data_IF_598153118303
#
_entry.id   IF_598153118303
#
_cell.length_a   1.000
_cell.length_b   1.000
_cell.length_c   1.000
_cell.angle_alpha   90.00
_cell.angle_beta   90.00
_cell.angle_gamma   90.00
#
_symmetry.space_group_name_H-M   'P 1'
#
loop_
_entity.id
_entity.type
_entity.pdbx_description
1 polymer ?
#
# COMPACT_ATOMS: atom_id res chain seq x y z
N UNK A 1 -0.59 -18.81 -15.53
CA UNK A 1 0.43 -18.49 -14.60
C UNK A 1 -0.42 -17.52 -13.82
N UNK A 2 -0.13 -17.34 -12.35
CA UNK A 2 -0.98 -16.34 -11.71
C UNK A 2 -0.46 -14.75 -12.32
N UNK A 3 -0.87 -13.94 -12.71
CA UNK A 3 -0.97 -12.53 -12.54
C UNK A 3 0.24 -11.67 -11.34
N UNK A 4 0.65 -11.05 -11.91
CA UNK A 4 1.36 -9.55 -10.49
C UNK A 4 0.54 -9.02 -10.54
N UNK A 5 0.25 -7.88 -9.65
CA UNK A 5 -0.58 -6.83 -9.80
C UNK A 5 0.26 -5.64 -8.70
N UNK A 6 0.36 -4.48 -9.23
CA UNK A 6 0.63 -2.83 -8.21
C UNK A 6 -0.03 -1.77 -7.97
N UNK A 7 -0.72 -2.21 -6.14
CA UNK A 7 -1.35 -1.27 -6.32
C UNK A 7 -0.37 0.38 -5.76
N UNK A 8 -0.97 1.57 -6.87
CA UNK A 8 -0.43 2.83 -6.82
C UNK A 8 -0.99 3.72 -5.82
N UNK A 9 -0.28 4.72 -5.31
CA UNK A 9 -0.71 5.93 -4.61
C UNK A 9 -0.93 7.16 -4.96
N UNK A 10 -0.99 8.16 -4.39
CA UNK A 10 -1.08 9.18 -4.86
C UNK A 10 -0.26 9.85 -5.36
N UNK A 11 0.80 9.49 -5.54
CA UNK A 11 2.12 9.88 -6.55
C UNK A 11 1.80 9.92 -8.14
N UNK A 12 0.70 9.02 -8.20
CA UNK A 12 0.50 8.81 -9.82
C UNK A 12 -0.92 9.58 -10.01
N UNK A 13 -1.25 10.87 -9.44
CA UNK A 13 -2.69 11.22 -9.22
C UNK A 13 -3.55 11.67 -10.68
N UNK A 14 -2.57 12.01 -11.71
CA UNK A 14 -3.24 13.06 -12.60
C UNK A 14 -3.20 12.18 -14.00
N UNK A 15 -2.41 11.08 -14.57
CA UNK A 15 -1.65 10.82 -15.50
C UNK A 15 -1.67 9.17 -15.53
N UNK A 16 -1.89 8.05 -16.98
CA UNK A 16 -1.41 6.67 -17.00
C UNK A 16 0.13 7.66 -16.70
N UNK A 17 1.38 6.64 -16.33
CA UNK A 17 2.41 6.71 -16.50
C UNK A 17 2.89 6.16 -18.21
N UNK A 18 3.16 7.93 -19.13
CA UNK A 18 3.04 7.18 -20.28
C UNK A 18 4.33 6.40 -20.87
N UNK A 19 5.08 5.95 -19.83
CA UNK A 19 6.35 4.58 -20.55
C UNK A 19 5.55 3.09 -20.72
N UNK A 20 4.41 3.34 -19.59
CA UNK A 20 3.47 1.81 -19.56
C UNK A 20 2.42 1.65 -20.39
N UNK A 21 2.07 0.95 -21.28
CA UNK A 21 0.94 0.35 -22.24
C UNK A 21 -0.19 0.04 -21.40
N UNK A 22 -1.11 0.53 -20.76
CA UNK A 22 -1.93 0.28 -20.15
C UNK A 22 -3.53 -0.18 -20.92
N UNK A 23 -4.24 -0.36 -20.53
CA UNK A 23 -5.41 -1.10 -20.75
C UNK A 23 -6.59 -1.44 -19.64
N UNK A 24 -7.48 -0.31 -19.82
CA UNK A 24 -8.71 -0.13 -18.43
C UNK A 24 -9.43 -1.58 -18.36
N UNK A 25 -9.44 -2.25 -17.44
CA UNK A 25 -10.49 -3.57 -17.47
C UNK A 25 -11.62 -3.36 -15.92
N UNK A 26 -12.54 -3.31 -16.53
CA UNK A 26 -13.73 -3.10 -15.60
C UNK A 26 -14.22 -4.36 -15.19
N UNK A 27 -13.60 -4.99 -13.39
CA UNK A 27 -14.01 -6.06 -12.92
C UNK A 27 -15.39 -5.89 -11.97
N UNK A 28 -16.32 -6.57 -12.44
CA UNK A 28 -17.54 -6.66 -11.29
C UNK A 28 -17.24 -7.79 -10.32
N UNK A 29 -17.38 -6.86 -8.91
CA UNK A 29 -16.91 -8.12 -7.67
C UNK A 29 -18.50 -7.79 -6.92
N UNK A 30 -18.74 -8.69 -6.15
CA UNK A 30 -20.04 -8.36 -4.78
C UNK A 30 -19.71 -7.29 -3.84
N UNK A 31 -18.68 -6.54 -4.02
CA UNK A 31 -18.54 -5.49 -3.25
C UNK A 31 -18.17 -4.07 -3.98
N UNK A 32 -18.59 -4.06 -5.48
CA UNK A 32 -18.85 -3.22 -6.29
C UNK A 32 -17.79 -3.58 -7.55
N UNK A 33 -18.09 -2.49 -8.33
CA UNK A 33 -17.07 -2.30 -9.77
C UNK A 33 -15.62 -1.82 -9.05
N UNK A 34 -14.49 -2.28 -9.87
CA UNK A 34 -13.13 -2.05 -9.71
C UNK A 34 -12.19 -2.30 -10.95
N UNK A 35 -11.76 -1.17 -11.45
CA UNK A 35 -10.94 -0.43 -12.82
C UNK A 35 -9.52 -1.42 -12.38
N UNK A 36 -9.07 -2.27 -13.47
CA UNK A 36 -7.58 -2.37 -13.16
C UNK A 36 -7.17 -1.97 -14.38
N UNK A 37 -5.95 -1.88 -14.51
CA UNK A 37 -5.23 -1.73 -15.48
C UNK A 37 -4.00 -2.60 -15.87
N UNK A 38 -4.69 -3.11 -16.93
CA UNK A 38 -3.89 -4.22 -17.71
C UNK A 38 -2.67 -3.85 -18.38
N UNK A 39 -1.44 -4.20 -18.06
CA UNK A 39 -0.18 -4.03 -18.59
C UNK A 39 0.12 -4.76 -20.27
N UNK A 40 0.33 -4.47 -21.39
CA UNK A 40 0.05 -5.39 -22.78
C UNK A 40 1.51 -4.83 -22.55
N UNK A 41 1.85 -6.36 -23.80
CA UNK A 41 3.20 -6.84 -24.22
C UNK A 41 4.06 -7.23 -23.47
N UNK A 42 3.53 -8.17 -22.38
CA UNK A 42 4.26 -8.75 -21.16
C UNK A 42 3.34 -10.55 -21.34
N UNK A 43 4.70 -11.16 -20.96
CA UNK A 43 3.89 -12.57 -20.91
C UNK A 43 3.36 -13.74 -20.06
N UNK A 44 3.33 -12.46 -18.66
CA UNK A 44 3.11 -13.02 -17.47
C UNK A 44 1.78 -11.54 -17.10
N UNK A 45 0.28 -12.05 -17.42
CA UNK A 45 -0.45 -11.27 -16.94
C UNK A 45 -0.44 -10.20 -15.46
N UNK A 46 -0.43 -9.16 -16.19
CA UNK A 46 0.60 -8.04 -14.97
C UNK A 46 -0.96 -6.84 -15.14
N UNK A 47 -1.46 -5.84 -13.87
CA UNK A 47 -2.29 -5.41 -13.55
C UNK A 47 -1.76 -4.33 -12.94
N UNK A 48 -1.94 -2.84 -12.79
CA UNK A 48 -1.75 -2.16 -12.01
C UNK A 48 -3.40 -0.94 -11.67
N UNK A 49 -3.49 -0.89 -10.05
CA UNK A 49 -4.98 -0.69 -9.55
C UNK A 49 -4.44 0.71 -9.23
N UNK A 50 -4.96 2.26 -9.85
CA UNK A 50 -5.16 3.16 -9.11
C UNK A 50 -5.68 3.25 -7.89
N UNK A 51 -5.48 3.31 -6.49
CA UNK A 51 -6.05 3.47 -5.54
C UNK A 51 -7.21 4.28 -5.20
N UNK A 52 -6.68 5.81 -5.21
CA UNK A 52 -7.85 6.71 -5.74
C UNK A 52 -8.39 7.22 -7.10
N UNK A 53 -8.52 5.84 -7.82
CA UNK A 53 -8.59 5.62 -8.89
C UNK A 53 -7.90 7.05 -10.11
N UNK A 54 -8.33 7.15 -11.31
CA UNK A 54 -7.81 8.03 -12.32
C UNK A 54 -8.37 8.57 -13.34
N UNK A 55 -8.69 10.06 -13.12
CA UNK A 55 -7.52 11.08 -11.92
C UNK A 55 -7.98 10.63 -10.75
N UNK A 56 -7.53 11.22 -9.42
CA UNK A 56 -6.70 11.03 -8.43
C UNK A 56 -8.56 11.79 -7.82
N UNK A 57 -9.41 11.06 -7.68
CA UNK A 57 -11.01 11.51 -6.98
C UNK A 57 -11.32 10.96 -5.51
N UNK A 58 -10.75 10.32 -5.33
CA UNK A 58 -11.27 9.03 -3.76
C UNK A 58 -10.31 9.46 -3.19
N UNK A 59 -10.90 10.41 -1.36
CA UNK A 59 -9.97 10.56 -0.24
C UNK A 59 -9.86 9.07 0.23
N UNK A 60 -9.32 8.47 1.21
CA UNK A 60 -8.91 7.62 1.74
C UNK A 60 -10.07 6.92 2.25
N UNK A 61 -10.70 7.45 2.93
CA UNK A 61 -12.01 7.29 3.37
C UNK A 61 -12.85 7.10 2.59
N UNK A 62 -12.53 6.97 1.25
CA UNK A 62 -14.01 6.65 0.30
C UNK A 62 -13.38 5.43 -0.06
N UNK A 63 -12.34 5.01 -0.27
CA UNK A 63 -11.70 3.23 -1.19
C UNK A 63 -12.26 2.42 -0.64
N UNK A 64 -12.77 1.78 -1.70
CA UNK A 64 -13.38 0.54 -1.62
C UNK A 64 -12.34 -0.68 -2.04
N UNK A 65 -12.11 -0.60 -0.52
CA UNK A 65 -10.39 -1.54 -0.19
C UNK A 65 -11.23 -2.93 -0.80
N UNK A 66 -12.29 -3.39 -0.25
CA UNK A 66 -13.55 -5.01 -0.43
C UNK A 66 -12.97 -4.97 -1.92
N UNK A 67 -13.56 -4.02 -2.66
CA UNK A 67 -13.94 -4.24 -3.96
C UNK A 67 -12.10 -4.38 -4.82
N UNK A 68 -11.09 -3.87 -4.56
CA UNK A 68 -9.93 -3.63 -4.82
C UNK A 68 -9.34 -5.22 -4.39
N UNK A 69 -9.69 -5.28 -3.28
CA UNK A 69 -9.11 -7.15 -2.80
C UNK A 69 -9.88 -8.12 -3.61
N UNK A 70 -11.26 -7.93 -4.03
CA UNK A 70 -11.61 -9.06 -5.06
C UNK A 70 -11.74 -9.07 -6.17
N UNK A 71 -11.13 -7.62 -6.82
CA UNK A 71 -11.12 -7.67 -7.93
C UNK A 71 -9.82 -8.08 -8.32
N UNK A 72 -8.25 -7.91 -7.80
CA UNK A 72 -7.10 -8.48 -7.90
C UNK A 72 -7.43 -10.18 -7.71
N UNK A 73 -8.17 -10.86 -6.73
CA UNK A 73 -8.57 -11.87 -6.29
C UNK A 73 -8.93 -12.50 -7.98
N UNK A 74 -10.03 -12.03 -8.62
CA UNK A 74 -10.73 -11.92 -9.89
C UNK A 74 -10.26 -12.39 -10.86
N UNK A 75 -8.57 -11.96 -11.08
CA UNK A 75 -7.77 -11.82 -11.96
C UNK A 75 -6.65 -12.46 -11.78
N UNK A 76 -6.93 -13.51 -10.89
CA UNK A 76 -6.18 -14.38 -10.16
C UNK A 76 -4.18 -14.38 -10.04
N UNK A 77 -4.56 -13.05 -9.03
CA UNK A 77 -3.41 -11.78 -8.69
C UNK A 77 -2.70 -12.95 -7.25
N UNK A 78 -1.34 -13.22 -7.93
CA UNK A 78 -0.90 -14.24 -7.40
C UNK A 78 0.37 -13.70 -6.38
N UNK A 79 0.62 -12.33 -6.67
CA UNK A 79 1.84 -11.49 -5.91
C UNK A 79 1.38 -10.19 -6.48
N UNK A 80 1.26 -9.31 -4.82
CA UNK A 80 0.90 -7.91 -4.94
C UNK A 80 2.01 -7.34 -4.23
N UNK A 81 2.22 -6.21 -5.24
CA UNK A 81 2.85 -4.91 -4.45
C UNK A 81 2.20 -3.64 -4.24
N UNK A 82 2.27 -3.05 -2.88
CA UNK A 82 1.61 -2.15 -2.36
C UNK A 82 2.39 -0.86 -2.07
N UNK A 83 2.31 -0.01 -2.82
CA UNK A 83 2.84 1.30 -2.39
C UNK A 83 2.31 2.43 -1.97
N UNK A 84 2.62 3.37 -1.17
CA UNK A 84 2.07 4.70 -0.51
C UNK A 84 3.52 5.76 -0.37
N UNK A 85 2.97 6.79 -0.18
CA UNK A 85 3.69 7.78 0.25
C UNK A 85 3.15 8.08 1.74
N UNK A 86 4.19 8.42 2.28
CA UNK A 86 4.34 8.49 4.00
C UNK A 86 4.65 9.49 4.66
N UNK A 87 4.38 9.67 5.88
CA UNK A 87 4.92 10.71 6.51
C UNK A 87 6.12 9.77 7.75
N UNK A 88 7.40 10.62 7.82
CA UNK A 88 8.51 9.96 8.28
C UNK A 88 8.14 10.50 9.54
N UNK A 89 8.12 9.19 10.91
CA UNK A 89 7.94 9.49 11.98
C UNK A 89 9.54 9.29 13.02
N UNK A 90 10.12 9.22 12.51
CA UNK A 90 11.84 8.71 12.76
C UNK A 90 13.26 9.73 11.98
N UNK A 91 13.69 10.30 12.96
CA UNK A 91 14.26 11.30 11.64
C UNK A 91 15.98 11.05 11.40
N UNK A 92 16.18 9.18 11.56
CA UNK A 92 16.66 8.65 10.74
C UNK A 92 16.52 8.10 9.62
N UNK A 93 15.33 7.69 9.17
CA UNK A 93 14.59 7.59 8.30
C UNK A 93 14.80 8.47 7.26
N UNK A 94 15.61 8.13 5.71
CA UNK A 94 15.48 9.22 4.86
C UNK A 94 14.76 9.37 4.27
N UNK A 95 14.20 10.86 3.80
CA UNK A 95 12.91 11.31 2.62
C UNK A 95 13.43 11.07 1.07
N UNK A 96 12.78 10.90 0.53
CA UNK A 96 13.14 10.44 -1.04
C UNK A 96 13.70 9.68 -1.24
N UNK A 97 13.53 8.55 -0.87
CA UNK A 97 14.04 6.65 -0.75
C UNK A 97 13.24 6.23 -0.64
N UNK A 98 13.49 5.13 -1.38
CA UNK A 98 12.71 3.75 -1.32
C UNK A 98 12.52 3.28 -0.12
N UNK A 99 11.49 2.71 0.83
CA UNK A 99 11.86 2.10 2.00
C UNK A 99 10.84 0.76 1.67
N UNK A 100 11.29 -0.73 2.13
CA UNK A 100 10.63 -1.77 2.88
C UNK A 100 9.36 -1.57 3.81
N UNK A 101 8.54 -2.04 3.80
CA UNK A 101 7.78 -2.50 5.17
C UNK A 101 7.64 -3.63 5.44
N UNK A 102 8.14 -4.12 6.77
CA UNK A 102 8.03 -5.35 7.23
C UNK A 102 7.15 -5.40 7.85
N UNK A 103 6.39 -4.40 8.73
CA UNK A 103 5.24 -4.63 9.47
C UNK A 103 4.64 -3.56 9.52
N UNK A 104 3.37 -3.80 10.55
CA UNK A 104 2.15 -2.68 10.24
C UNK A 104 1.59 -2.44 11.70
N UNK A 105 0.98 -1.37 12.56
CA UNK A 105 0.44 -1.13 13.48
C UNK A 105 -0.83 -0.95 12.60
N UNK A 106 -2.32 -1.51 12.82
CA UNK A 106 -3.36 -1.13 12.56
C UNK A 106 -4.06 -1.78 13.92
N UNK A 107 -4.37 -0.91 14.70
CA UNK A 107 -4.75 -1.02 16.37
C UNK A 107 -6.26 -1.12 16.31
N UNK A 108 -6.94 -0.62 15.51
CA UNK A 108 -8.68 -0.69 15.35
C UNK A 108 -8.97 -1.95 14.68
N UNK A 109 -8.19 -2.65 13.44
CA UNK A 109 -8.06 -3.37 12.44
C UNK A 109 -9.90 -3.24 11.80
N UNK A 110 -9.73 -2.05 11.46
CA UNK A 110 -11.29 -1.44 10.76
C UNK A 110 -11.05 -0.54 9.62
N UNK A 111 -11.93 -0.61 8.83
CA UNK A 111 -12.22 -0.42 7.17
C UNK A 111 -12.60 1.30 7.58
N UNK A 112 -12.32 2.20 6.56
CA UNK A 112 -12.61 3.47 6.68
C UNK A 112 -13.97 3.63 6.91
N UNK A 113 -15.09 3.02 6.18
CA UNK A 113 -16.20 2.67 6.99
C UNK A 113 -16.53 2.50 8.15
N UNK A 114 -15.91 1.81 9.56
CA UNK A 114 -16.20 1.84 10.76
C UNK A 114 -16.32 -0.07 10.38
N UNK A 115 -16.52 -0.43 9.45
CA UNK A 115 -16.85 -2.36 9.33
C UNK A 115 -14.97 -3.04 9.90
N UNK A 116 -15.46 -3.84 10.21
CA UNK A 116 -14.05 -4.87 10.61
C UNK A 116 -12.76 -4.63 8.71
N UNK A 117 -11.93 -4.72 9.18
CA UNK A 117 -11.10 -5.27 7.92
C UNK A 117 -10.73 -6.64 7.51
N UNK A 118 -11.56 -6.92 7.01
CA UNK A 118 -11.90 -8.51 6.51
C UNK A 118 -12.70 -8.59 5.28
N UNK A 119 -12.63 -9.71 4.64
CA UNK A 119 -13.78 -9.97 3.53
C UNK A 119 -14.71 -11.28 4.06
N UNK A 120 -14.73 -11.64 5.89
CA UNK A 120 -15.56 -12.44 5.92
C UNK A 120 -16.63 -12.42 6.45
N UNK A 121 -17.26 -11.62 5.92
CA UNK A 121 -18.58 -10.68 6.74
C UNK A 121 -19.45 -11.69 6.99
N UNK A 122 -19.86 -12.74 6.46
CA UNK A 122 -20.64 -13.69 6.90
C UNK A 122 -20.34 -15.23 7.29
N UNK A 123 -20.73 -15.56 8.53
CA UNK A 123 -20.27 -17.17 8.98
C UNK A 123 -20.41 -17.62 7.66
N UNK A 124 -18.93 -18.68 7.71
CA UNK A 124 -18.90 -19.72 7.40
C UNK A 124 -17.75 -21.14 7.64
N UNK A 125 -17.96 -21.93 7.72
CA UNK A 125 -17.47 -23.50 8.19
C UNK A 125 -15.72 -23.38 7.41
N UNK A 126 -15.68 -22.72 6.55
CA UNK A 126 -14.09 -22.41 5.85
C UNK A 126 -13.69 -21.34 6.05
N UNK A 127 -14.37 -20.17 6.99
CA UNK A 127 -13.46 -19.12 7.17
C UNK A 127 -12.74 -19.54 8.43
N UNK A 128 -11.45 -19.00 9.08
CA UNK A 128 -10.85 -19.06 9.91
C UNK A 128 -9.98 -17.39 10.34
N UNK A 129 -9.40 -17.59 11.39
CA UNK A 129 -8.25 -16.96 11.67
C UNK A 129 -7.16 -16.28 10.69
N UNK A 130 -7.09 -15.44 10.45
CA UNK A 130 -5.88 -14.35 10.02
C UNK A 130 -4.62 -14.66 10.69
N UNK A 131 -3.66 -15.55 10.64
CA UNK A 131 -2.47 -15.95 11.55
C UNK A 131 -1.52 -15.62 10.40
N UNK A 132 -0.53 -14.66 10.92
CA UNK A 132 1.14 -14.33 10.38
C UNK A 132 1.87 -14.51 10.95
N UNK A 133 2.71 -16.08 10.15
CA UNK A 133 3.29 -16.69 10.79
C UNK A 133 4.83 -15.88 10.67
N UNK A 134 5.42 -14.93 9.31
CA UNK A 134 5.59 -14.65 9.11
C UNK A 134 5.76 -12.95 9.11
N UNK A 135 4.60 -12.29 9.44
CA UNK A 135 4.22 -11.32 9.54
C UNK A 135 3.27 -10.86 8.33
N UNK A 136 3.03 -9.76 7.89
CA UNK A 136 2.24 -9.30 7.16
C UNK A 136 2.65 -9.27 5.74
N UNK A 137 4.35 -9.25 5.06
CA UNK A 137 4.69 -8.76 4.23
C UNK A 137 5.57 -10.39 3.86
N UNK A 138 5.19 -10.72 2.69
CA UNK A 138 5.88 -12.27 2.34
C UNK A 138 7.39 -11.58 2.30
N UNK A 139 8.43 -12.67 2.74
CA UNK A 139 9.84 -12.35 2.68
C UNK A 139 10.25 -12.39 1.31
N UNK A 140 9.85 -13.52 0.71
CA UNK A 140 10.25 -13.96 -0.85
C UNK A 140 10.45 -13.15 -1.79
N UNK A 141 8.79 -11.93 -1.65
CA UNK A 141 8.53 -11.17 -2.20
C UNK A 141 9.14 -9.81 -2.01
N UNK A 142 9.13 -9.39 -0.80
CA UNK A 142 10.02 -8.41 -0.25
C UNK A 142 11.26 -8.78 -0.94
N UNK A 143 11.85 -9.35 -0.67
CA UNK A 143 13.59 -9.79 -0.97
C UNK A 143 13.41 -9.25 -2.84
N UNK A 144 12.58 -9.66 -3.36
CA UNK A 144 12.30 -9.62 -5.21
C UNK A 144 12.30 -8.30 -5.16
N UNK A 145 11.31 -7.60 -4.61
CA UNK A 145 10.90 -5.93 -5.10
C UNK A 145 12.78 -5.25 -4.18
N UNK A 146 13.46 -5.69 -2.76
CA UNK A 146 15.07 -5.14 -2.94
C UNK A 146 15.80 -5.68 -3.87
N UNK A 147 15.92 -6.42 -4.84
CA UNK A 147 16.80 -6.91 -5.91
C UNK A 147 16.09 -6.19 -6.62
N UNK A 148 14.80 -5.80 -7.52
CA UNK A 148 14.43 -5.49 -8.09
C UNK A 148 14.64 -3.63 -8.54
N UNK A 149 15.04 -3.09 -7.41
CA UNK A 149 15.33 -2.16 -7.18
C UNK A 149 16.96 -1.44 -7.22
N UNK A 150 17.72 -2.60 -6.78
CA UNK A 150 19.30 -2.50 -6.86
C UNK A 150 19.54 -2.59 -8.79
N UNK A 151 18.75 -3.37 -9.56
CA UNK A 151 19.05 -3.42 -10.70
C UNK A 151 18.64 -2.26 -11.02
N UNK A 152 17.41 -1.24 -10.69
CA UNK A 152 17.14 -0.26 -11.36
C UNK A 152 18.00 1.28 -10.68
N UNK A 153 18.87 0.87 -9.95
CA UNK A 153 19.93 1.56 -8.99
C UNK A 153 19.20 2.28 -8.09
N UNK A 154 18.20 1.89 -7.89
CA UNK A 154 17.35 2.24 -6.92
C UNK A 154 17.93 2.14 -5.29
N UNK A 155 18.68 2.89 -4.60
CA UNK A 155 18.95 2.40 -3.52
C UNK A 155 17.75 2.24 -2.26
N UNK A 156 17.37 1.19 -2.10
CA UNK A 156 16.24 1.00 -0.99
C UNK A 156 17.27 0.96 0.49
N UNK A 157 16.78 2.21 1.37
CA UNK A 157 16.75 1.74 2.52
C UNK A 157 16.53 0.72 3.45
N UNK A 158 16.77 0.37 4.42
CA UNK A 158 16.42 -0.49 5.46
C UNK A 158 14.59 -0.55 5.76
N UNK A 159 14.18 -1.56 5.97
CA UNK A 159 12.84 -2.03 6.23
C UNK A 159 12.03 -0.96 7.62
N UNK A 160 10.98 -0.61 7.40
CA UNK A 160 10.28 0.13 8.24
C UNK A 160 9.15 -0.33 8.35
N UNK A 161 8.63 -0.28 9.85
CA UNK A 161 7.47 -0.25 10.92
C UNK A 161 5.96 0.39 10.18
N UNK A 162 5.34 0.15 9.77
CA UNK A 162 4.15 1.39 9.17
C UNK A 162 3.00 1.54 10.25
N UNK A 163 2.51 2.77 10.09
CA UNK A 163 0.94 3.07 10.71
C UNK A 163 0.44 3.15 9.90
N UNK A 164 -0.74 2.34 10.26
CA UNK A 164 -2.03 2.99 9.35
C UNK A 164 -2.84 4.04 10.15
N UNK A 165 -2.99 5.08 9.92
CA UNK A 165 -4.25 6.18 10.43
C UNK A 165 -4.78 6.81 9.61
N UNK A 166 -6.70 6.16 10.11
CA UNK A 166 -7.29 6.57 9.51
C UNK A 166 -7.67 7.98 9.29
N UNK A 167 -7.81 8.18 7.82
CA UNK A 167 -8.62 9.46 6.85
C UNK A 167 -9.58 10.03 7.18
N UNK A 168 -9.95 10.71 6.69
CA UNK A 168 -9.20 11.41 5.86
C UNK A 168 -8.69 12.73 6.31
N UNK A 169 -8.32 13.19 7.67
CA UNK A 169 -8.29 14.18 8.35
C UNK A 169 -6.49 14.31 8.57
N UNK A 170 -5.58 15.40 8.63
CA UNK A 170 -3.80 14.77 9.12
C UNK A 170 -4.42 14.80 10.74
N UNK A 171 -2.94 13.87 10.96
CA UNK A 171 -2.59 13.64 12.35
C UNK A 171 -2.58 14.79 13.02
N UNK A 172 -2.88 14.71 14.58
CA UNK A 172 -2.30 15.94 15.33
C UNK A 172 -0.89 15.57 15.78
N UNK A 173 -0.60 16.94 16.44
CA UNK A 173 0.96 16.63 16.86
C UNK A 173 1.49 16.00 17.96
N UNK A 174 -0.01 15.30 18.78
CA UNK A 174 -0.04 13.81 20.04
C UNK A 174 0.08 12.57 19.14
N UNK A 175 -0.98 12.61 18.13
CA UNK A 175 -0.69 11.08 17.54
C UNK A 175 0.31 11.26 16.78
N UNK A 176 1.33 12.15 16.22
CA UNK A 176 2.53 11.86 15.72
C UNK A 176 3.52 11.89 16.98
N UNK A 177 3.22 11.86 18.06
CA UNK A 177 4.31 11.84 19.35
C UNK A 177 3.77 10.59 19.92
N UNK A 178 2.67 9.73 19.45
CA UNK A 178 2.23 8.69 20.02
C UNK A 178 3.06 7.23 19.25
N UNK A 179 2.71 7.60 18.04
CA UNK A 179 3.24 6.00 16.88
C UNK A 179 4.84 5.73 16.91
N UNK A 180 5.32 6.83 17.41
CA UNK A 180 7.18 6.35 17.49
C UNK A 180 7.33 5.52 18.75
N UNK A 181 6.14 5.98 19.36
CA UNK A 181 6.49 5.11 20.66
C UNK A 181 5.50 3.72 21.05
N UNK A 182 5.17 3.23 20.32
CA UNK A 182 4.48 2.04 19.43
C UNK A 182 5.23 1.50 18.18
N UNK A 183 6.56 2.08 18.08
CA UNK A 183 7.12 1.48 17.05
C UNK A 183 7.25 1.76 15.71
N UNK A 184 5.97 2.55 15.30
CA UNK A 184 5.96 2.72 13.64
C UNK A 184 7.03 3.92 14.03
N UNK A 185 7.65 3.75 12.88
CA UNK A 185 8.71 4.79 12.12
C UNK A 185 8.21 5.44 10.83
N UNK A 186 7.23 5.18 9.93
CA UNK A 186 6.39 5.92 9.07
C UNK A 186 4.93 5.80 9.73
N UNK A 187 4.13 6.70 8.82
CA UNK A 187 2.76 6.68 8.66
C UNK A 187 1.93 7.08 7.35
N UNK A 188 0.41 7.02 7.58
CA UNK A 188 -0.09 7.07 6.08
C UNK A 188 -1.51 6.26 6.52
N UNK A 189 -2.13 6.82 5.54
CA UNK A 189 -3.63 6.27 5.31
C UNK A 189 -4.81 5.46 4.87
N UNK A 190 -3.59 4.97 4.06
CA UNK A 190 -3.54 3.98 3.16
C UNK A 190 -2.78 2.65 3.37
N UNK A 191 -2.94 1.63 2.75
CA UNK A 191 -1.72 0.43 2.55
C UNK A 191 -2.39 -0.97 3.64
N UNK A 192 -2.32 -0.50 4.85
CA UNK A 192 -3.06 -1.34 5.71
C UNK A 192 -3.77 -2.42 5.35
N UNK A 193 -4.71 -1.68 5.14
CA UNK A 193 -6.21 -2.20 4.36
C UNK A 193 -5.94 -3.34 3.38
N UNK A 194 -5.19 -3.26 2.18
CA UNK A 194 -4.94 -3.82 1.52
C UNK A 194 -4.44 -4.99 1.73
N UNK A 195 -3.13 -4.65 2.51
CA UNK A 195 -2.36 -6.00 3.12
C UNK A 195 -3.48 -6.82 3.77
N UNK A 196 -4.04 -6.70 5.04
CA UNK A 196 -4.89 -7.56 5.53
C UNK A 196 -5.99 -8.14 4.45
N UNK A 197 -6.38 -7.97 4.04
CA UNK A 197 -7.45 -7.84 2.71
C UNK A 197 -6.69 -8.94 1.89
N UNK A 198 -5.60 -8.44 1.26
CA UNK A 198 -4.96 -9.92 0.31
C UNK A 198 -4.09 -11.06 1.09
N UNK A 199 -3.53 -10.55 2.69
CA UNK A 199 -3.34 -11.78 3.62
C UNK A 199 -4.94 -12.41 2.98
N UNK A 200 -6.01 -12.23 3.53
CA UNK A 200 -6.92 -12.90 3.78
C UNK A 200 -7.39 -13.95 2.54
N UNK A 201 -7.34 -13.30 1.38
CA UNK A 201 -7.03 -13.61 0.00
C UNK A 201 -5.61 -14.87 -0.33
N UNK A 202 -5.09 -14.70 0.40
CA UNK A 202 -3.71 -16.19 -0.02
C UNK A 202 -2.97 -15.32 -1.26
N UNK A 203 -3.28 -13.76 -1.27
CA UNK A 203 -2.23 -13.29 -2.29
C UNK A 203 -0.77 -12.19 -1.18
N UNK A 204 0.21 -13.32 -1.83
CA UNK A 204 1.49 -12.63 -0.77
C UNK A 204 1.71 -10.78 -1.45
N UNK A 205 2.32 -10.37 -0.07
CA UNK A 205 2.55 -9.19 -0.45
C UNK A 205 4.07 -8.47 -0.21
N UNK A 206 4.41 -7.46 -0.87
CA UNK A 206 5.55 -6.45 -0.52
C UNK A 206 4.95 -5.30 -0.44
N UNK A 207 5.22 -4.39 0.36
CA UNK A 207 5.44 -2.74 0.61
C UNK A 207 6.03 -1.99 0.61
N UNK A 208 6.33 -1.18 -0.50
CA UNK A 208 7.31 -0.33 -0.99
C UNK A 208 6.81 1.01 -0.83
N UNK A 209 7.76 2.28 0.43
CA UNK A 209 7.17 2.90 0.54
C UNK A 209 7.92 4.49 0.37
N UNK A 210 7.49 5.91 -0.12
CA UNK A 210 8.64 6.77 0.23
C UNK A 210 8.01 7.84 1.13
N UNK A 211 9.09 7.72 2.05
CA UNK A 211 8.78 9.12 2.52
C UNK A 211 8.95 10.82 1.95
N UNK A 212 8.17 11.90 2.34
CA UNK A 212 7.65 12.57 1.81
C UNK A 212 8.45 14.02 2.18
N UNK A 213 7.75 13.85 3.48
CA UNK A 213 8.17 14.77 4.99
C UNK A 213 8.25 14.28 6.27
N UNK A 214 8.70 14.84 6.89
CA UNK A 214 8.91 14.11 8.74
C UNK A 214 7.53 14.85 9.36
N UNK A 215 6.90 13.43 9.58
CA UNK A 215 5.77 14.17 10.66
C UNK A 215 6.34 14.60 12.10
N UNK A 216 7.52 14.59 12.48
CA UNK A 216 7.68 14.39 13.45
C UNK A 216 7.35 16.22 13.79
N UNK A 217 6.83 15.94 15.31
CA UNK A 217 6.54 17.56 15.85
C UNK A 217 7.58 18.06 16.36
N UNK A 218 7.35 19.36 16.24
CA UNK A 218 8.46 20.22 16.49
C UNK A 218 9.84 20.77 15.60
N UNK A 219 10.06 19.69 14.38
CA UNK A 219 10.76 19.48 13.16
C UNK A 219 10.17 20.55 11.76
N UNK A 220 10.89 21.30 11.35
CA UNK A 220 10.12 21.69 10.20
C UNK A 220 11.34 20.29 8.91
N UNK A 221 9.72 20.30 8.13
CA UNK A 221 10.52 19.29 7.17
C UNK A 221 12.16 20.61 5.83
N UNK A 222 12.52 19.18 5.90
CA UNK A 222 13.87 19.88 5.02
C UNK A 222 12.94 20.04 3.55
N UNK A 223 12.85 21.71 3.04
CA UNK A 223 12.82 22.08 1.59
C UNK A 223 11.23 22.81 1.65
N UNK A 224 10.65 23.26 2.59
CA UNK A 224 9.49 24.16 2.41
C UNK A 224 10.53 25.54 1.95
N UNK A 225 11.58 26.19 2.17
CA UNK A 225 12.19 27.46 2.17
C UNK A 225 12.30 27.51 0.45
N UNK A 226 12.20 26.32 -0.39
CA UNK A 226 12.06 26.23 -1.90
C UNK A 226 10.64 26.54 -2.57
N UNK A 227 9.41 26.16 -1.83
CA UNK A 227 8.11 26.49 -2.00
C UNK A 227 7.60 27.89 -1.37
N UNK A 228 8.34 28.41 -1.06
CA UNK A 228 7.33 29.87 -0.34
C UNK A 228 7.98 30.96 -1.34
N UNK A 229 8.51 30.66 -2.34
CA UNK A 229 9.12 31.49 -3.39
C UNK A 229 8.28 31.84 -4.60
N UNK A 230 6.53 30.81 -4.45
CA UNK A 230 5.63 31.38 -5.55
C UNK A 230 4.77 31.46 -5.11
N UNK A 231 4.10 31.86 -4.01
CA UNK A 231 2.76 32.82 -3.19
C UNK A 231 2.87 33.74 -2.58
N UNK A 232 2.94 34.93 -3.29
CA UNK A 232 2.31 36.09 -2.96
C UNK A 232 1.06 36.17 -2.63
N UNK A 233 0.28 35.83 -1.56
CA UNK A 233 -0.97 35.88 -1.68
C UNK A 233 -1.92 35.38 -0.82
N UNK A 234 -2.04 36.84 0.49
CA UNK A 234 -2.83 36.35 1.61
C UNK A 234 -4.42 35.50 1.12
N UNK A 235 -4.36 34.61 1.93
CA UNK A 235 -5.58 33.67 1.74
C UNK A 235 -6.49 32.98 3.12
N UNK A 236 -7.15 33.77 3.67
CA UNK A 236 -8.33 33.15 4.89
C UNK A 236 -8.68 32.46 3.99
N UNK A 237 -8.66 31.03 4.71
CA UNK A 237 -10.00 29.90 5.25
C UNK A 237 -9.38 28.51 4.22
N UNK A 238 -9.78 27.53 5.18
CA UNK A 238 -9.95 25.96 5.16
C UNK A 238 -9.03 25.65 3.56
N UNK A 239 -7.88 25.62 3.31
CA UNK A 239 -7.40 24.84 1.79
C UNK A 239 -7.73 23.54 2.35
N UNK A 240 -8.43 22.99 1.32
CA UNK A 240 -8.12 21.34 1.41
C UNK A 240 -6.73 21.01 0.61
N UNK A 241 -5.62 21.23 1.37
CA UNK A 241 -4.84 20.48 0.73
C UNK A 241 -4.85 18.80 -0.30
N UNK A 242 -5.21 19.05 -1.30
CA UNK A 242 -4.78 18.23 -2.18
C UNK A 242 -3.43 18.27 -2.83
N UNK A 243 -2.63 17.23 -2.04
CA UNK A 243 -0.91 17.84 -2.58
C UNK A 243 -0.82 17.99 -4.14
N UNK A 244 -1.22 19.11 -4.63
CA UNK A 244 -0.44 19.02 -5.92
C UNK A 244 1.02 19.37 -6.15
N UNK A 245 1.69 19.23 -4.94
CA UNK A 245 3.24 19.17 -5.37
C UNK A 245 3.54 18.14 -5.99
N UNK A 246 4.20 18.83 -6.96
CA UNK A 246 4.59 18.06 -8.63
C UNK A 246 5.60 16.89 -7.68
N UNK A 247 5.53 16.03 -7.79
CA UNK A 247 6.74 14.78 -7.32
C UNK A 247 7.78 15.09 -7.60
N UNK A 248 8.78 15.89 -6.68
CA UNK A 248 10.22 16.01 -7.54
C UNK A 248 10.87 14.90 -8.31
N UNK A 249 11.18 15.28 -9.66
CA UNK A 249 11.21 14.36 -10.41
C UNK A 249 12.17 12.73 -10.22
N UNK A 250 12.73 12.66 -9.54
CA UNK A 250 13.81 11.74 -8.93
C UNK A 250 12.34 10.75 -8.07
N UNK A 251 11.32 10.92 -7.47
CA UNK A 251 10.73 9.81 -6.75
C UNK A 251 9.88 9.34 -7.50
N UNK A 252 9.30 9.76 -8.72
CA UNK A 252 8.46 9.27 -9.76
C UNK A 252 8.96 8.27 -10.55
N UNK A 253 10.05 8.79 -11.08
CA UNK A 253 11.05 7.99 -11.81
C UNK A 253 11.66 6.89 -11.33
N UNK A 254 12.05 6.74 -9.60
CA UNK A 254 12.18 5.81 -9.07
C UNK A 254 10.92 4.53 -8.74
N UNK A 255 9.92 5.00 -8.36
CA UNK A 255 8.61 4.18 -8.22
C UNK A 255 8.06 3.85 -9.11
N UNK A 256 8.08 4.48 -10.21
CA UNK A 256 7.97 4.08 -11.52
C UNK A 256 8.68 2.98 -12.18
N UNK A 257 9.89 3.12 -12.04
CA UNK A 257 10.98 1.89 -12.51
C UNK A 257 10.76 0.59 -11.76
N UNK A 258 10.38 0.69 -10.33
CA UNK A 258 10.34 -0.35 -9.69
C UNK A 258 9.12 -1.02 -9.90
N UNK A 259 7.93 -0.48 -10.12
CA UNK A 259 6.48 -0.96 -10.64
C UNK A 259 6.23 -0.53 -12.49
N UNK A 260 7.44 -0.53 -13.35
CA UNK A 260 7.19 -0.36 -14.26
C UNK A 260 7.17 -1.93 -15.01
N UNK A 261 6.41 -2.60 -16.12
CA UNK A 261 5.60 -4.00 -16.18
C UNK A 261 6.84 -4.28 -16.13
N UNK A 262 7.80 -4.61 -16.66
CA UNK A 262 9.37 -5.29 -16.88
C UNK A 262 9.65 -5.48 -15.32
N UNK A 263 9.71 -4.57 -14.60
CA UNK A 263 10.18 -5.10 -13.13
C UNK A 263 9.27 -6.16 -12.17
N UNK A 264 8.29 -5.58 -12.37
CA UNK A 264 7.10 -5.92 -11.66
C UNK A 264 6.70 -7.42 -11.99
N UNK A 265 7.10 -7.64 -13.45
CA UNK A 265 6.85 -9.50 -14.22
C UNK A 265 7.98 -10.20 -13.59
N UNK A 266 9.34 -10.04 -12.96
CA UNK A 266 10.05 -11.12 -12.34
C UNK A 266 9.65 -11.13 -11.34
N UNK A 267 8.61 -10.70 -10.41
CA UNK A 267 8.09 -11.30 -9.33
C UNK A 267 7.63 -12.70 -9.68
N UNK A 268 8.42 -13.69 -8.67
CA UNK A 268 7.87 -15.19 -9.22
C UNK A 268 7.28 -15.50 -7.80
N UNK A 269 5.84 -16.41 -7.94
CA UNK A 269 5.49 -17.16 -6.75
C UNK A 269 6.42 -17.98 -6.70
N UNK A 270 7.45 -18.00 -5.53
CA UNK A 270 8.29 -19.50 -4.81
C UNK A 270 6.93 -19.51 -4.00
N UNK A 271 6.90 -21.26 -3.90
CA UNK A 271 6.38 -21.26 -2.38
C UNK A 271 7.27 -20.84 -1.71
N UNK A 272 6.99 -20.34 -1.03
CA UNK A 272 7.90 -19.64 0.48
C UNK A 272 6.70 -20.79 1.53
N UNK A 273 7.78 -21.65 2.36
CA UNK A 273 7.15 -21.95 3.81
C UNK A 273 6.66 -20.85 4.69
N UNK A 274 5.72 -20.52 4.67
CA UNK A 274 5.39 -19.18 5.18
C UNK A 274 4.07 -18.12 4.35
N UNK A 275 3.37 -18.55 4.08
CA UNK A 275 1.92 -17.88 3.83
C UNK A 275 1.23 -17.49 5.11
N UNK A 276 0.22 -16.85 5.35
CA UNK A 276 -0.58 -16.66 6.19
C UNK A 276 -1.34 -17.60 5.95
N UNK A 277 -1.59 -18.59 7.04
CA UNK A 277 -2.30 -19.81 6.85
C UNK A 277 -3.94 -18.62 7.56
N UNK A 278 -4.98 -19.80 7.22
CA UNK A 278 -5.91 -19.72 8.08
C UNK A 278 -5.84 -20.94 8.74
N UNK A 279 -6.20 -21.12 10.27
CA UNK A 279 -5.96 -21.93 11.44
C UNK A 279 -7.63 -22.35 11.30
N UNK A 280 -8.50 -23.18 10.26
CA UNK A 280 -9.44 -23.60 11.22
C UNK A 280 -9.27 -24.41 12.39
N UNK A 281 -9.76 -24.26 13.68
CA UNK A 281 -9.79 -24.49 14.73
C UNK A 281 -10.77 -25.21 15.08
N UNK A 282 -10.84 -26.84 14.41
CA UNK A 282 -10.85 -27.96 14.46
C UNK A 282 -11.35 -27.97 16.45
N UNK A 283 -12.26 -27.64 17.18
CA UNK A 283 -12.48 -28.08 18.15
C UNK A 283 -13.30 -29.38 17.84
N UNK A 284 -12.16 -30.34 17.75
CA UNK A 284 -12.59 -32.13 18.18
C UNK A 284 -13.03 -32.13 19.51
N UNK A 285 -14.34 -31.87 19.68
CA UNK A 285 -14.83 -32.26 21.03
C UNK A 285 -14.87 -33.68 21.08
N UNK A 286 -14.04 -34.24 22.27
CA UNK A 286 -14.01 -35.30 22.54
C UNK A 286 -14.66 -35.93 23.40
N UNK A 287 -15.49 -37.32 23.59
CA UNK A 287 -16.52 -37.35 24.64
C UNK A 287 -16.45 -37.30 25.37
N UNK A 288 -17.24 -36.48 26.43
CA UNK A 288 -17.80 -36.55 27.73
C UNK A 288 -17.89 -38.09 27.78
N UNK A 289 -17.11 -38.74 28.84
CA UNK A 289 -16.96 -39.83 30.33
C UNK A 289 -17.64 -39.44 31.41
#
# INVERSE_FOLDING_TARGET
MPAVAAILGSAFADALPGDLDLTPEEIETEWGRQTLYRLRAVKRPAYVLFRHELPHRLLPNQINYRAQAAALRAVDCGVLLVTSSVGVLDADVPLYRPLLVDDLLMLDNRLPDGSACTMFTEPSDTHGHLVFDEGPFAVAVTQQVRDLAGQVQASVADTVTFAYVQGPRTKTAAENWAWPRLGAQVNSMTLAPEVILANELEIPCAGLVVGHKYSIPDRDPPGQEESASCSGGSRSGMEYLCPTTRPAHGISSSLARITSGASVMELTCAPSRGHARFSAAVLERGPCT
#
